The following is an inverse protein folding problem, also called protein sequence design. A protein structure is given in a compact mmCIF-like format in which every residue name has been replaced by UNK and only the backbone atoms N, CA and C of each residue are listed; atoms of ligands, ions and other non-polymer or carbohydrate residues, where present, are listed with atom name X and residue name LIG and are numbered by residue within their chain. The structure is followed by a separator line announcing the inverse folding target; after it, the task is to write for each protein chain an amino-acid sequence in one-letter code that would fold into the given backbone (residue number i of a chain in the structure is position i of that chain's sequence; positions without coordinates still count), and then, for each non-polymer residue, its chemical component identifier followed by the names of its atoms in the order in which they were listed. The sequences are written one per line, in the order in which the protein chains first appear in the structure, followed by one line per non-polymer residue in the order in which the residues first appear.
data_IF_773649149819
#
_entry.id   IF_773649149819
#
_cell.length_a   1.000
_cell.length_b   1.000
_cell.length_c   1.000
_cell.angle_alpha   90.00
_cell.angle_beta   90.00
_cell.angle_gamma   90.00
#
_symmetry.space_group_name_H-M   'P 1'
#
loop_
_entity.id
_entity.type
_entity.pdbx_description
1 polymer ?
#
# COMPACT_ATOMS: atom_id res chain seq x y z
N UNK A 1 -13.60 15.92 7.36
CA UNK A 1 -13.56 14.50 7.42
C UNK A 1 -15.26 14.31 8.01
N UNK A 2 -15.58 13.05 7.05
CA UNK A 2 -16.32 12.15 7.16
C UNK A 2 -16.60 10.61 7.87
N UNK A 3 -17.36 10.28 8.61
CA UNK A 3 -17.40 8.86 9.61
C UNK A 3 -18.76 8.29 9.18
N UNK A 4 -18.56 7.03 9.21
CA UNK A 4 -19.71 6.46 9.51
C UNK A 4 -19.99 4.84 10.66
N UNK A 5 -20.74 5.01 11.41
CA UNK A 5 -20.50 4.24 12.59
C UNK A 5 -22.32 3.82 11.66
N UNK A 6 -21.76 2.10 12.06
CA UNK A 6 -23.52 1.95 11.86
C UNK A 6 -24.11 2.48 10.68
N UNK A 7 -25.65 3.54 11.13
CA UNK A 7 -25.98 3.87 10.36
C UNK A 7 -26.02 5.63 10.64
N UNK A 8 -25.48 5.72 10.92
CA UNK A 8 -24.94 7.31 11.93
C UNK A 8 -23.54 7.79 11.26
N UNK A 9 -24.07 9.06 10.69
CA UNK A 9 -22.89 9.56 9.52
C UNK A 9 -22.63 11.05 10.20
N UNK A 10 -21.25 10.95 10.65
CA UNK A 10 -21.03 12.27 11.31
C UNK A 10 -19.83 12.94 10.43
N UNK A 11 -20.11 14.64 10.27
CA UNK A 11 -19.29 15.20 8.97
C UNK A 11 -18.56 16.52 10.22
N UNK A 12 -17.24 16.34 10.13
CA UNK A 12 -16.39 17.50 10.84
C UNK A 12 -15.54 18.13 9.90
N UNK A 13 -14.92 18.87 10.08
CA UNK A 13 -14.06 19.60 9.55
C UNK A 13 -12.68 19.75 10.51
N UNK A 14 -11.66 18.68 9.48
CA UNK A 14 -10.47 18.68 10.62
C UNK A 14 -9.25 19.59 9.84
N UNK A 15 -8.74 20.17 10.66
CA UNK A 15 -7.15 20.99 10.14
C UNK A 15 -6.37 19.71 9.72
N UNK A 16 -6.32 18.36 10.80
CA UNK A 16 -5.27 17.70 9.75
C UNK A 16 -5.70 16.11 10.18
N UNK A 17 -6.37 15.47 9.11
CA UNK A 17 -6.69 13.72 9.14
C UNK A 17 -6.29 12.94 10.13
N UNK A 18 -4.72 13.16 10.15
CA UNK A 18 -4.05 12.23 11.15
C UNK A 18 -4.28 12.71 12.50
N UNK A 19 -4.22 13.48 13.63
CA UNK A 19 -4.71 13.75 14.24
C UNK A 19 -6.05 13.74 14.64
N UNK A 20 -7.10 13.42 14.06
CA UNK A 20 -8.13 12.44 13.76
C UNK A 20 -8.18 11.07 14.13
N UNK A 21 -7.27 10.89 13.28
CA UNK A 21 -6.85 9.06 13.08
C UNK A 21 -6.72 8.61 14.90
N UNK A 22 -5.79 9.51 15.14
CA UNK A 22 -4.61 9.20 16.55
C UNK A 22 -6.07 8.80 17.63
N UNK A 23 -6.95 10.15 17.45
CA UNK A 23 -7.46 10.34 18.59
C UNK A 23 -8.71 9.41 18.10
N UNK A 24 -9.39 8.61 17.26
CA UNK A 24 -10.05 7.62 17.18
C UNK A 24 -9.46 6.31 17.44
N UNK A 25 -8.05 6.15 16.93
CA UNK A 25 -7.48 4.85 17.61
C UNK A 25 -7.30 4.76 18.93
N UNK A 26 -7.43 5.60 19.43
CA UNK A 26 -7.08 5.80 21.04
C UNK A 26 -8.62 5.18 21.68
N UNK A 27 -9.51 5.10 20.79
CA UNK A 27 -10.64 4.58 21.88
C UNK A 27 -10.91 3.13 21.24
N UNK A 28 -9.94 2.07 20.86
CA UNK A 28 -9.88 0.97 20.16
C UNK A 28 -8.35 0.65 20.79
N UNK A 29 -8.40 -0.44 21.66
CA UNK A 29 -7.17 -0.86 21.96
C UNK A 29 -7.04 -2.30 21.34
N UNK A 30 -6.48 -2.62 20.60
CA UNK A 30 -6.21 -4.38 20.19
C UNK A 30 -5.19 -5.00 21.37
N UNK A 31 -5.15 -6.06 21.74
CA UNK A 31 -4.49 -7.11 22.26
C UNK A 31 -3.17 -7.58 21.62
N UNK A 32 -2.47 -7.73 22.29
CA UNK A 32 -1.04 -7.60 21.84
C UNK A 32 -0.62 -9.05 21.71
N UNK A 33 0.01 -9.63 21.34
CA UNK A 33 1.21 -10.95 21.36
C UNK A 33 1.39 -11.73 22.95
N UNK A 34 1.90 -10.49 23.96
CA UNK A 34 1.24 -10.88 25.22
C UNK A 34 0.36 -10.74 25.82
N UNK A 35 -0.84 -10.30 25.41
CA UNK A 35 -2.52 -10.01 25.72
C UNK A 35 -2.78 -11.58 25.55
N UNK A 36 -2.67 -12.14 23.90
CA UNK A 36 -3.35 -13.41 23.60
C UNK A 36 -2.13 -14.42 22.60
N UNK A 37 -0.88 -14.95 23.50
CA UNK A 37 0.05 -15.40 22.16
C UNK A 37 -0.29 -16.37 21.27
N UNK A 38 -1.73 -16.97 21.05
CA UNK A 38 -1.99 -17.42 19.61
C UNK A 38 -2.70 -16.55 18.48
N UNK A 39 -1.90 -14.83 19.18
CA UNK A 39 -3.26 -13.81 18.21
C UNK A 39 -2.11 -13.76 17.05
N UNK A 40 -2.76 -13.61 15.86
CA UNK A 40 -2.17 -13.91 14.74
C UNK A 40 -1.40 -12.31 14.20
N UNK A 41 -0.28 -12.29 13.46
CA UNK A 41 0.14 -10.80 13.18
C UNK A 41 -0.59 -10.32 13.20
N UNK A 42 -1.18 -10.08 12.05
CA UNK A 42 -2.18 -8.80 11.92
C UNK A 42 -3.48 -9.63 12.48
N UNK A 43 -4.12 -8.82 13.72
CA UNK A 43 -5.97 -8.75 14.12
C UNK A 43 -6.55 -8.19 13.96
N UNK A 44 -6.00 -7.86 12.72
CA UNK A 44 -7.08 -6.47 12.32
C UNK A 44 -6.63 -4.73 13.03
N UNK A 45 -7.13 -3.69 12.47
CA UNK A 45 -6.87 -2.53 12.37
C UNK A 45 -7.62 -1.50 11.85
N UNK A 46 -7.46 -0.39 10.98
CA UNK A 46 -8.02 0.69 10.02
C UNK A 46 -6.96 0.12 9.16
N UNK A 47 -8.05 -0.67 7.72
CA UNK A 47 -7.70 -0.43 6.74
C UNK A 47 -8.00 0.38 5.35
N UNK A 48 -7.42 0.48 4.48
CA UNK A 48 -8.38 1.20 3.09
C UNK A 48 -7.14 1.46 2.15
N UNK A 49 -7.33 3.21 2.33
CA UNK A 49 -5.93 3.93 0.85
C UNK A 49 -5.78 5.14 1.43
N UNK A 50 -4.59 5.74 1.33
CA UNK A 50 -4.14 7.20 1.30
C UNK A 50 -4.07 7.28 -0.40
N UNK A 51 -4.65 8.23 -0.85
CA UNK A 51 -4.77 8.76 -2.13
C UNK A 51 -3.42 9.49 -2.22
N UNK A 52 -2.36 9.72 -3.48
CA UNK A 52 -1.37 10.60 -3.69
C UNK A 52 -1.62 11.75 -3.35
N UNK A 53 -2.93 12.32 -3.51
CA UNK A 53 -2.85 13.91 -3.55
C UNK A 53 -3.06 14.09 -1.59
N UNK A 54 -3.05 13.13 -0.87
CA UNK A 54 -2.97 13.29 0.65
C UNK A 54 -0.93 13.92 0.62
N UNK A 55 -0.17 13.35 -0.13
CA UNK A 55 0.88 14.64 -0.17
C UNK A 55 0.94 16.19 0.49
N UNK A 56 -0.39 16.43 -0.25
CA UNK A 56 -0.80 17.86 0.37
C UNK A 56 -0.99 18.51 1.40
N UNK A 57 -1.21 17.18 2.08
CA UNK A 57 -1.45 17.88 4.17
C UNK A 57 0.19 17.26 4.53
N UNK A 58 0.94 16.60 3.90
CA UNK A 58 2.15 15.95 4.57
C UNK A 58 2.93 17.07 4.12
N UNK A 59 3.18 17.32 2.90
CA UNK A 59 3.66 18.86 2.59
C UNK A 59 3.30 19.90 1.53
N UNK A 60 2.67 20.57 2.67
CA UNK A 60 2.33 21.93 1.81
C UNK A 60 2.73 22.68 1.06
N UNK A 61 4.32 22.38 0.62
CA UNK A 61 5.04 23.37 -0.54
C UNK A 61 4.81 22.69 -1.54
N UNK A 62 4.22 21.20 -1.84
CA UNK A 62 3.56 20.97 -3.07
C UNK A 62 2.36 21.36 -3.77
N UNK A 63 1.77 23.09 -2.74
CA UNK A 63 0.40 23.03 -2.98
C UNK A 63 -0.67 22.57 -3.58
N UNK A 64 -1.58 23.23 -3.70
CA UNK A 64 -2.69 23.04 -4.59
C UNK A 64 -2.89 22.45 -5.46
N UNK A 65 -3.97 21.23 -5.79
CA UNK A 65 -3.93 20.97 -6.96
C UNK A 65 -5.37 21.38 -7.39
N UNK A 66 -5.44 21.91 -8.64
CA UNK A 66 -6.76 22.38 -9.50
C UNK A 66 -6.72 21.42 -10.79
N UNK A 67 -6.11 20.37 -10.42
CA UNK A 67 -6.41 19.08 -11.48
C UNK A 67 -7.90 18.53 -10.68
N UNK A 68 -8.60 18.56 -11.75
CA UNK A 68 -10.39 17.45 -11.37
C UNK A 68 -10.28 16.42 -10.94
N UNK A 69 -11.02 16.08 -9.96
CA UNK A 69 -11.23 14.61 -9.63
C UNK A 69 -12.52 13.71 -10.20
N UNK A 70 -12.51 13.34 -11.21
CA UNK A 70 -13.35 12.97 -12.33
C UNK A 70 -13.87 11.76 -11.72
N UNK A 71 -13.02 10.99 -10.65
CA UNK A 71 -13.77 9.96 -9.81
C UNK A 71 -14.33 9.96 -9.22
N UNK A 72 -14.23 11.66 -8.56
CA UNK A 72 -14.94 11.50 -7.31
C UNK A 72 -14.60 10.97 -6.19
N UNK A 73 -13.47 10.25 -5.78
CA UNK A 73 -12.83 9.03 -4.63
C UNK A 73 -12.43 10.32 -4.10
N UNK A 74 -12.77 9.97 -2.56
CA UNK A 74 -11.92 10.73 -1.58
C UNK A 74 -10.52 10.75 -1.19
N UNK A 75 -9.62 11.44 -0.89
CA UNK A 75 -8.17 11.63 -0.79
C UNK A 75 -7.86 10.41 0.15
N UNK A 76 -8.67 9.79 1.02
CA UNK A 76 -8.43 8.43 2.08
C UNK A 76 -9.47 7.82 2.92
N UNK A 77 -9.52 6.49 2.90
CA UNK A 77 -10.98 5.99 2.76
C UNK A 77 -10.17 5.14 3.90
N UNK A 78 -10.52 4.58 5.13
CA UNK A 78 -10.38 3.50 6.13
C UNK A 78 -12.00 3.34 6.72
N UNK A 79 -11.72 1.53 6.66
CA UNK A 79 -12.50 0.72 7.65
C UNK A 79 -11.57 0.86 8.91
N UNK A 80 -12.40 0.70 10.48
CA UNK A 80 -11.88 -0.54 11.13
C UNK A 80 -12.44 -1.49 10.83
N UNK A 81 -11.71 -2.74 11.35
CA UNK A 81 -12.18 -4.17 10.51
C UNK A 81 -12.59 -4.53 11.92
N UNK A 82 -13.91 -4.61 12.71
CA UNK A 82 -14.46 -5.34 13.74
C UNK A 82 -14.19 -6.68 13.71
N UNK A 83 -14.02 -7.06 12.68
CA UNK A 83 -14.19 -8.92 12.03
C UNK A 83 -13.18 -9.17 11.29
N UNK A 84 -11.85 -10.72 11.76
CA UNK A 84 -11.29 -10.79 11.03
C UNK A 84 -11.09 -11.77 10.36
N UNK A 85 -10.96 -12.74 9.49
CA UNK A 85 -10.35 -13.96 9.23
C UNK A 85 -8.80 -14.16 8.57
N UNK A 86 -8.11 -14.99 9.28
CA UNK A 86 -6.73 -14.56 8.42
C UNK A 86 -6.77 -16.30 8.89
N UNK A 87 -6.23 -16.27 7.46
CA UNK A 87 -5.68 -17.71 6.63
C UNK A 87 -3.97 -17.86 6.91
N UNK A 88 -3.67 -18.68 7.55
CA UNK A 88 -2.02 -18.71 8.03
C UNK A 88 -1.85 -19.94 6.76
N UNK A 89 -1.23 -19.87 6.27
CA UNK A 89 -0.94 -21.00 5.13
C UNK A 89 0.46 -21.77 5.24
N UNK A 90 1.50 -21.15 5.91
CA UNK A 90 2.33 -21.67 6.72
C UNK A 90 2.02 -23.05 7.89
N UNK A 91 1.26 -22.38 8.95
CA UNK A 91 0.61 -23.19 9.70
C UNK A 91 -0.48 -23.80 9.55
N UNK A 92 -1.16 -23.73 8.30
CA UNK A 92 -2.47 -24.67 7.68
C UNK A 92 -3.63 -24.23 8.86
N UNK A 93 -3.80 -23.08 9.65
CA UNK A 93 -4.68 -22.72 10.49
C UNK A 93 -5.63 -21.33 9.95
N UNK A 94 -7.03 -21.54 9.94
CA UNK A 94 -7.67 -20.32 10.07
C UNK A 94 -8.19 -19.98 11.46
N UNK A 95 -7.88 -18.72 11.64
CA UNK A 95 -8.52 -17.75 12.84
C UNK A 95 -9.60 -16.84 12.12
N UNK A 96 -10.32 -16.97 12.99
CA UNK A 96 -11.50 -15.88 13.15
C UNK A 96 -11.76 -15.17 14.50
N UNK A 97 -11.38 -13.69 14.27
CA UNK A 97 -11.21 -12.58 15.59
C UNK A 97 -12.11 -11.59 15.19
N UNK A 98 -12.80 -11.93 16.92
CA UNK A 98 -14.03 -10.47 16.53
C UNK A 98 -13.63 -9.53 17.52
N UNK A 99 -13.88 -8.37 17.04
CA UNK A 99 -13.91 -7.22 18.67
C UNK A 99 -14.89 -7.00 19.18
N UNK A 100 -14.92 -7.13 20.48
CA UNK A 100 -16.23 -7.21 21.24
C UNK A 100 -15.95 -5.81 22.37
N UNK A 101 -17.22 -4.99 22.39
CA UNK A 101 -16.88 -3.84 23.90
C UNK A 101 -17.14 -5.11 24.84
N UNK A 102 -15.77 -4.75 25.71
CA UNK A 102 -15.50 -6.10 26.97
C UNK A 102 -16.21 -5.09 27.99
N UNK A 103 -16.64 -3.79 28.23
CA UNK A 103 -18.03 -3.36 29.22
C UNK A 103 -18.63 -3.74 29.45
N UNK A 104 -19.43 -4.73 28.65
CA UNK A 104 -20.90 -5.43 28.78
C UNK A 104 -21.21 -6.69 28.27
N UNK A 105 -21.69 -7.33 29.35
CA UNK A 105 -22.11 -8.71 28.98
C UNK A 105 -22.68 -8.88 27.84
N UNK A 106 -23.62 -7.89 27.03
CA UNK A 106 -24.37 -7.69 25.60
C UNK A 106 -23.01 -7.94 24.62
N UNK A 107 -21.83 -7.07 24.90
CA UNK A 107 -20.90 -6.77 24.40
C UNK A 107 -20.17 -8.17 23.58
N UNK A 108 -20.01 -8.99 24.52
CA UNK A 108 -19.60 -10.04 24.37
C UNK A 108 -20.54 -11.44 23.47
N UNK A 109 -21.87 -11.30 24.23
CA UNK A 109 -22.91 -12.22 23.34
C UNK A 109 -22.97 -11.69 21.77
N UNK A 110 -22.99 -10.75 21.65
CA UNK A 110 -22.64 -10.00 20.53
C UNK A 110 -21.47 -10.52 19.23
N UNK A 111 -20.33 -10.58 20.12
CA UNK A 111 -19.52 -11.18 19.01
C UNK A 111 -19.42 -12.86 19.22
N UNK A 112 -19.71 -13.34 20.31
CA UNK A 112 -19.84 -14.74 20.17
C UNK A 112 -21.07 -15.19 18.84
N UNK A 113 -22.21 -14.43 18.72
CA UNK A 113 -23.12 -14.60 17.85
C UNK A 113 -22.43 -14.22 16.10
N UNK A 114 -21.67 -13.23 16.51
CA UNK A 114 -21.09 -12.75 14.92
C UNK A 114 -19.95 -13.78 14.33
N UNK A 115 -19.23 -14.71 15.65
CA UNK A 115 -18.48 -15.60 15.07
C UNK A 115 -18.97 -16.67 14.76
N UNK A 116 -20.20 -16.81 15.10
CA UNK A 116 -20.84 -18.46 14.68
C UNK A 116 -21.19 -18.04 13.18
N UNK A 117 -22.05 -16.93 13.18
CA UNK A 117 -22.27 -16.72 11.81
C UNK A 117 -21.35 -16.63 10.60
N UNK A 118 -20.29 -16.16 10.99
CA UNK A 118 -19.01 -16.18 10.16
C UNK A 118 -18.37 -17.44 10.02
N UNK A 119 -18.50 -18.28 10.83
CA UNK A 119 -18.01 -19.83 10.62
C UNK A 119 -19.14 -20.49 10.10
N UNK A 120 -20.27 -20.27 10.00
CA UNK A 120 -21.66 -20.61 9.53
C UNK A 120 -21.63 -20.55 8.06
N UNK A 121 -20.95 -19.00 7.40
CA UNK A 121 -20.81 -18.38 6.16
C UNK A 121 -19.65 -19.25 5.15
N UNK A 122 -18.62 -19.54 6.43
CA UNK A 122 -17.45 -20.19 5.61
C UNK A 122 -17.59 -21.41 5.26
N UNK A 123 -18.81 -22.78 6.08
CA UNK A 123 -19.18 -23.71 6.04
C UNK A 123 -19.73 -23.44 4.73
N UNK A 124 -20.83 -22.70 3.58
CA UNK A 124 -21.56 -22.80 2.71
C UNK A 124 -20.86 -22.99 1.42
N UNK A 125 -20.65 -23.50 0.76
CA UNK A 125 -20.53 -23.87 -1.06
C UNK A 125 -20.32 -22.50 -1.49
N UNK A 126 -19.26 -22.43 -2.11
CA UNK A 126 -19.04 -20.89 -3.19
C UNK A 126 -19.07 -21.58 -4.45
N UNK A 127 -20.55 -20.74 -4.66
CA UNK A 127 -20.89 -20.82 -6.21
C UNK A 127 -20.10 -19.81 -7.20
N UNK A 128 -18.94 -19.53 -7.19
CA UNK A 128 -18.53 -18.62 -8.20
C UNK A 128 -18.06 -19.09 -10.11
N UNK A 129 -18.73 -18.54 -10.36
CA UNK A 129 -18.70 -18.36 -11.56
C UNK A 129 -18.50 -17.32 -12.59
N UNK A 130 -17.62 -17.61 -12.91
CA UNK A 130 -16.78 -17.10 -13.46
C UNK A 130 -17.16 -16.05 -14.99
N UNK A 131 -17.55 -15.08 -15.52
CA UNK A 131 -18.38 -14.70 -16.48
C UNK A 131 -17.13 -14.33 -17.67
N UNK A 132 -17.73 -14.68 -18.90
CA UNK A 132 -17.19 -14.52 -19.71
C UNK A 132 -16.85 -13.30 -20.05
N UNK A 133 -15.82 -12.55 -20.63
CA UNK A 133 -15.95 -10.95 -20.80
C UNK A 133 -15.20 -10.30 -21.79
N UNK A 134 -16.08 -9.71 -22.59
CA UNK A 134 -15.58 -9.36 -23.85
C UNK A 134 -13.93 -8.55 -23.45
N UNK A 135 -12.65 -8.06 -24.43
CA UNK A 135 -11.73 -7.46 -24.24
C UNK A 135 -12.32 -6.50 -23.84
N UNK A 136 -11.94 -5.43 -22.63
CA UNK A 136 -12.04 -4.11 -22.61
C UNK A 136 -11.28 -3.39 -23.65
N UNK A 137 -11.42 -2.30 -24.07
CA UNK A 137 -10.59 -1.30 -24.66
C UNK A 137 -10.28 -0.18 -24.20
N UNK A 138 -9.33 -0.06 -23.80
CA UNK A 138 -8.39 0.90 -23.09
C UNK A 138 -8.06 1.88 -23.32
N UNK A 139 -8.69 3.52 -22.64
CA UNK A 139 -8.42 4.91 -23.63
C UNK A 139 -7.59 5.31 -22.57
N UNK A 140 -6.73 6.09 -22.92
CA UNK A 140 -5.45 7.21 -22.56
C UNK A 140 -6.09 8.10 -22.35
N UNK A 141 -6.28 8.88 -20.55
CA UNK A 141 -6.56 10.03 -20.75
C UNK A 141 -5.48 11.29 -20.72
N UNK A 142 -4.38 10.91 -20.61
CA UNK A 142 -3.36 12.09 -20.82
C UNK A 142 -3.01 11.80 -22.87
N UNK A 143 -3.16 10.90 -23.44
CA UNK A 143 -2.59 10.52 -25.05
C UNK A 143 -1.57 10.62 -24.96
N UNK A 144 -0.78 9.72 -26.43
CA UNK A 144 0.35 9.70 -26.22
C UNK A 144 1.29 11.12 -26.85
N UNK A 145 1.30 12.10 -27.61
CA UNK A 145 1.56 13.22 -27.45
C UNK A 145 1.83 14.04 -26.06
N UNK A 146 1.05 13.97 -25.23
CA UNK A 146 1.05 15.31 -24.32
C UNK A 146 2.04 14.05 -23.15
N UNK A 147 1.77 12.81 -23.03
CA UNK A 147 2.78 12.34 -22.45
C UNK A 147 3.99 12.26 -22.95
N UNK A 148 4.44 11.89 -24.18
CA UNK A 148 5.86 12.26 -24.64
C UNK A 148 6.50 13.88 -24.64
N UNK A 149 5.21 14.63 -24.76
CA UNK A 149 5.67 16.02 -24.65
C UNK A 149 6.22 16.38 -23.04
N UNK A 150 5.49 15.60 -21.93
CA UNK A 150 6.10 16.12 -20.70
C UNK A 150 7.30 14.97 -20.43
N UNK A 151 7.24 13.83 -20.43
CA UNK A 151 8.85 13.21 -20.93
C UNK A 151 9.95 13.95 -21.38
N UNK A 152 9.54 14.76 -22.47
CA UNK A 152 10.40 15.55 -22.52
C UNK A 152 10.74 16.79 -21.94
N UNK A 153 9.77 17.73 -21.28
CA UNK A 153 10.34 18.88 -20.28
C UNK A 153 10.95 17.72 -19.14
N UNK A 154 11.02 16.71 -18.77
CA UNK A 154 11.16 15.68 -17.48
C UNK A 154 12.77 16.03 -17.59
N UNK A 155 12.98 15.48 -18.71
CA UNK A 155 14.77 15.34 -19.62
C UNK A 155 15.34 16.70 -19.69
N UNK A 156 14.23 17.73 -19.60
CA UNK A 156 15.19 19.05 -19.67
C UNK A 156 15.30 19.77 -18.75
N UNK A 157 14.68 18.93 -17.18
CA UNK A 157 14.97 18.98 -15.97
C UNK A 157 15.38 18.74 -15.43
N UNK A 158 15.89 16.99 -15.66
CA UNK A 158 16.94 16.82 -15.42
C UNK A 158 18.63 17.25 -15.52
N UNK A 159 18.24 17.45 -17.38
CA UNK A 159 19.66 18.30 -17.64
C UNK A 159 20.08 19.18 -17.37
N UNK A 160 18.97 19.93 -16.11
CA UNK A 160 18.85 21.33 -15.11
C UNK A 160 20.17 20.98 -14.06
N UNK A 161 19.73 20.24 -13.81
CA UNK A 161 20.20 19.55 -12.24
C UNK A 161 19.35 19.97 -11.16
N UNK A 162 17.71 19.94 -11.88
CA UNK A 162 16.49 20.32 -10.85
C UNK A 162 16.25 18.80 -9.95
N UNK A 163 15.84 17.67 -10.60
CA UNK A 163 15.98 16.38 -10.63
C UNK A 163 16.66 15.44 -10.94
N UNK A 164 16.96 14.41 -9.88
CA UNK A 164 17.61 13.39 -10.89
C UNK A 164 16.89 12.11 -11.60
N UNK A 165 15.76 12.03 -10.55
CA UNK A 165 14.25 10.80 -11.32
C UNK A 165 13.28 11.93 -11.31
N UNK A 166 12.40 11.52 -12.48
CA UNK A 166 10.77 11.86 -11.82
C UNK A 166 10.07 10.81 -12.59
N UNK A 167 8.60 10.01 -12.26
CA UNK A 167 8.02 9.01 -12.46
C UNK A 167 6.61 10.04 -12.80
N UNK A 168 6.66 9.70 -14.20
CA UNK A 168 5.40 10.42 -14.98
C UNK A 168 3.84 9.24 -15.18
N UNK A 169 2.70 9.57 -14.53
CA UNK A 169 1.87 8.45 -14.67
C UNK A 169 0.89 8.88 -16.00
N UNK A 170 0.40 7.91 -16.28
CA UNK A 170 -0.73 7.94 -17.05
C UNK A 170 -2.13 7.40 -16.64
N UNK A 171 -3.05 7.31 -16.88
CA UNK A 171 -4.69 6.73 -16.34
C UNK A 171 -5.34 6.49 -17.68
N UNK A 172 -5.65 4.78 -17.62
CA UNK A 172 -6.06 4.40 -19.05
C UNK A 172 -6.90 3.99 -18.06
N UNK A 173 -8.63 4.00 -19.25
CA UNK A 173 -9.57 3.88 -18.83
C UNK A 173 -10.66 3.05 -19.77
N UNK A 174 -11.32 2.01 -19.47
CA UNK A 174 -12.06 1.07 -19.79
C UNK A 174 -13.84 1.06 -19.25
N UNK A 175 -14.52 0.72 -20.23
CA UNK A 175 -15.65 0.27 -19.50
C UNK A 175 -15.96 -1.61 -18.73
N UNK A 176 -16.14 -1.38 -17.82
CA UNK A 176 -16.34 -2.96 -16.98
C UNK A 176 -17.35 -3.23 -16.47
N UNK A 177 -17.97 -4.26 -16.75
CA UNK A 177 -19.24 -5.00 -16.24
C UNK A 177 -19.26 -6.29 -15.44
N UNK A 178 -17.85 -6.54 -15.11
CA UNK A 178 -17.50 -8.07 -14.50
C UNK A 178 -17.41 -7.80 -13.17
N UNK A 179 -17.57 -8.66 -12.58
CA UNK A 179 -17.56 -8.81 -10.54
C UNK A 179 -15.67 -8.62 -10.77
N UNK A 180 -15.11 -7.78 -9.59
CA UNK A 180 -13.96 -7.28 -9.06
C UNK A 180 -13.40 -8.38 -8.79
N UNK A 181 -13.74 -9.07 -7.85
CA UNK A 181 -13.31 -10.70 -7.71
C UNK A 181 -12.54 -11.65 -8.80
N UNK A 182 -13.55 -11.16 -9.75
CA UNK A 182 -12.62 -11.90 -11.07
C UNK A 182 -11.30 -11.61 -11.58
N UNK A 183 -11.07 -10.33 -11.81
CA UNK A 183 -10.10 -9.54 -11.86
C UNK A 183 -9.43 -9.65 -10.77
N UNK A 184 -9.04 -9.85 -9.85
CA UNK A 184 -8.20 -9.76 -8.40
C UNK A 184 -7.93 -11.28 -8.58
N UNK A 185 -8.62 -12.22 -8.76
CA UNK A 185 -8.05 -13.63 -9.50
C UNK A 185 -7.64 -13.76 -10.52
N UNK A 186 -7.88 -13.26 -11.31
CA UNK A 186 -6.95 -13.28 -12.55
C UNK A 186 -5.21 -12.71 -12.51
N UNK A 187 -5.48 -11.03 -11.81
CA UNK A 187 -4.37 -11.10 -11.33
C UNK A 187 -3.26 -11.41 -10.51
N UNK A 188 -4.19 -12.43 -9.02
CA UNK A 188 -2.75 -13.28 -8.54
C UNK A 188 -2.54 -14.50 -9.48
N UNK A 189 -3.32 -14.91 -10.34
CA UNK A 189 -2.84 -15.80 -11.24
C UNK A 189 -1.44 -15.47 -12.42
N UNK A 190 -1.73 -14.52 -12.63
CA UNK A 190 -1.02 -13.81 -14.05
C UNK A 190 0.53 -12.82 -12.68
N UNK A 191 0.15 -12.42 -12.18
CA UNK A 191 0.98 -12.01 -10.88
C UNK A 191 1.08 -11.66 -9.99
N UNK A 192 1.50 -13.18 -9.17
CA UNK A 192 1.44 -13.47 -7.71
C UNK A 192 2.44 -12.53 -6.89
N UNK A 193 1.90 -11.57 -6.74
CA UNK A 193 2.52 -10.78 -5.80
C UNK A 193 2.48 -10.68 -4.11
N UNK A 194 4.08 -10.52 -3.41
CA UNK A 194 3.42 -10.24 -2.13
C UNK A 194 2.45 -9.71 -1.22
N UNK A 195 1.66 -8.49 -1.49
CA UNK A 195 0.83 -7.42 -1.17
C UNK A 195 -0.16 -7.38 -2.22
N UNK A 196 -1.09 -8.33 -2.45
CA UNK A 196 -2.07 -8.39 -2.98
C UNK A 196 -3.55 -8.22 -2.04
N UNK A 197 -4.38 -7.01 -2.75
CA UNK A 197 -5.24 -6.83 -2.08
C UNK A 197 -6.74 -6.56 -2.70
N UNK A 198 -7.41 -6.42 -2.60
CA UNK A 198 -8.96 -6.28 -2.94
C UNK A 198 -10.07 -5.46 -1.75
N UNK A 199 -10.25 -4.14 -1.81
CA UNK A 199 -10.83 -3.42 -1.40
C UNK A 199 -11.71 -3.45 -1.83
N UNK A 200 -13.15 -3.61 -1.16
CA UNK A 200 -14.40 -3.03 -1.07
C UNK A 200 -14.85 -1.70 -0.43
N UNK A 201 -15.41 -0.61 -1.47
CA UNK A 201 -15.86 0.86 -0.46
C UNK A 201 -16.78 1.19 -0.95
N UNK A 202 -17.45 2.22 -0.27
CA UNK A 202 -18.78 2.98 -0.49
C UNK A 202 -18.30 4.37 -0.29
N UNK A 203 -18.54 5.44 -1.25
CA UNK A 203 -18.25 6.81 -0.95
C UNK A 203 -19.38 6.62 -0.07
N UNK A 204 -19.08 7.76 1.26
CA UNK A 204 -20.17 8.41 2.40
C UNK A 204 -21.25 9.02 1.78
N UNK A 205 -20.86 10.07 0.65
CA UNK A 205 -21.91 11.18 0.37
C UNK A 205 -22.86 10.62 -0.86
N UNK A 206 -22.84 10.24 -1.79
CA UNK A 206 -23.38 9.31 -2.76
C UNK A 206 -23.63 7.67 -2.73
N UNK A 207 -23.00 6.94 -1.20
CA UNK A 207 -23.21 5.39 -1.66
C UNK A 207 -22.46 4.36 -2.81
N UNK A 208 -21.93 5.71 -3.87
CA UNK A 208 -21.37 4.81 -4.81
C UNK A 208 -20.07 3.99 -4.46
N UNK A 209 -20.57 2.83 -4.83
CA UNK A 209 -19.42 1.23 -4.72
C UNK A 209 -18.27 2.07 -5.78
N UNK A 210 -17.56 1.42 -5.25
CA UNK A 210 -16.05 1.39 -5.92
C UNK A 210 -15.00 0.18 -5.46
N UNK A 211 -13.96 -0.19 -6.12
CA UNK A 211 -13.31 -1.26 -5.81
C UNK A 211 -11.91 -1.01 -6.42
N UNK A 212 -11.24 -1.51 -5.10
CA UNK A 212 -9.62 -1.04 -5.73
C UNK A 212 -9.14 -2.70 -5.62
N UNK A 213 -8.17 -2.83 -6.80
CA UNK A 213 -7.57 -3.87 -6.85
C UNK A 213 -6.31 -3.71 -6.79
N UNK A 214 -5.27 -4.38 -6.74
CA UNK A 214 -4.02 -4.38 -6.70
C UNK A 214 -2.93 -5.65 -6.45
N UNK A 215 -1.73 -5.61 -7.10
CA UNK A 215 -0.70 -6.38 -6.96
C UNK A 215 0.65 -5.55 -6.93
N UNK A 216 1.15 -5.56 -5.85
CA UNK A 216 2.40 -4.70 -5.06
C UNK A 216 3.61 -6.15 -5.11
N UNK A 217 5.07 -5.10 -5.49
CA UNK A 217 6.07 -6.41 -4.77
C UNK A 217 6.46 -5.71 -3.59
N UNK A 218 6.18 -3.90 -3.41
CA UNK A 218 6.63 -3.32 -2.97
C UNK A 218 6.18 -2.93 -1.50
N UNK A 219 6.39 -2.22 -0.14
CA UNK A 219 6.31 -1.79 0.55
C UNK A 219 6.29 -0.29 0.54
N UNK A 220 5.64 0.28 0.97
CA UNK A 220 6.01 1.99 1.79
C UNK A 220 6.69 1.95 2.93
N UNK A 221 6.22 1.19 3.89
CA UNK A 221 7.22 1.05 5.03
C UNK A 221 6.32 0.12 5.87
N UNK A 222 7.27 -0.40 7.11
CA UNK A 222 6.44 -1.19 8.38
C UNK A 222 7.06 -0.93 9.12
N UNK A 223 6.46 -1.16 10.19
CA UNK A 223 6.59 -0.98 11.60
C UNK A 223 6.02 -2.32 12.32
N UNK A 224 7.23 -2.89 13.19
CA UNK A 224 6.90 -4.11 13.37
C UNK A 224 7.90 -4.08 14.72
N UNK A 225 7.39 -4.07 15.86
CA UNK A 225 8.33 -4.67 17.07
C UNK A 225 9.03 -3.15 17.55
N UNK A 226 8.49 -2.17 17.30
CA UNK A 226 9.47 -0.79 17.42
C UNK A 226 10.39 -0.62 16.11
N UNK A 227 10.77 -1.30 14.95
CA UNK A 227 11.36 -1.31 14.20
C UNK A 227 10.84 -0.66 12.83
N UNK A 228 11.21 -0.13 12.33
CA UNK A 228 10.59 0.69 10.83
C UNK A 228 11.70 0.23 10.10
N UNK A 229 10.64 -0.32 8.99
CA UNK A 229 11.79 -1.07 7.16
C UNK A 229 11.17 -0.39 6.24
N UNK A 230 11.80 0.15 5.62
CA UNK A 230 11.51 0.33 4.06
C UNK A 230 12.59 -0.69 2.95
N UNK A 231 11.80 -0.73 1.92
CA UNK A 231 12.76 -2.24 1.14
C UNK A 231 12.18 -1.51 -0.13
N UNK A 232 13.16 -0.65 -0.79
CA UNK A 232 14.04 0.14 -1.88
C UNK A 232 13.29 -1.19 -3.12
N UNK A 233 12.87 -1.05 -4.14
CA UNK A 233 13.09 -2.46 -5.12
C UNK A 233 13.94 -1.46 -6.73
N UNK A 234 14.69 -1.57 -7.34
CA UNK A 234 14.95 -1.04 -8.41
C UNK A 234 15.60 -1.84 -9.45
N UNK A 235 15.54 -2.01 -10.38
CA UNK A 235 16.45 -2.46 -11.56
C UNK A 235 15.47 -3.74 -11.34
N UNK A 236 15.18 -4.25 -12.97
CA UNK A 236 14.38 -5.33 -13.32
C UNK A 236 15.24 -5.92 -14.75
N UNK A 237 14.74 -7.42 -14.14
CA UNK A 237 15.49 -8.14 -15.45
C UNK A 237 14.22 -9.26 -15.65
N UNK A 238 13.62 -10.09 -16.92
CA UNK A 238 13.44 -11.47 -16.68
C UNK A 238 13.83 -12.49 -16.26
N UNK A 239 12.97 -13.27 -16.07
CA UNK A 239 13.42 -14.56 -15.66
C UNK A 239 14.35 -15.24 -16.61
N UNK A 240 15.01 -15.98 -16.26
CA UNK A 240 15.93 -16.84 -17.58
C UNK A 240 15.23 -18.54 -17.51
N UNK A 241 15.14 -18.46 -18.77
CA UNK A 241 14.24 -20.05 -19.24
C UNK A 241 15.17 -21.28 -18.48
N UNK A 242 16.25 -21.46 -18.14
CA UNK A 242 16.92 -22.20 -17.04
C UNK A 242 17.77 -21.27 -16.09
N UNK A 243 18.35 -22.60 -15.06
CA UNK A 243 18.94 -21.52 -14.20
C UNK A 243 20.46 -20.86 -14.55
N UNK A 244 21.21 -21.39 -15.13
CA UNK A 244 22.00 -20.91 -15.95
C UNK A 244 21.66 -19.40 -16.39
N UNK A 245 20.56 -19.72 -17.29
CA UNK A 245 20.77 -18.12 -17.83
C UNK A 245 19.94 -17.11 -16.59
N UNK A 246 19.05 -17.67 -16.07
CA UNK A 246 18.92 -17.07 -14.62
C UNK A 246 19.91 -16.21 -13.72
N UNK A 247 21.01 -16.96 -13.61
CA UNK A 247 22.32 -16.42 -13.26
C UNK A 247 22.97 -15.22 -13.88
N UNK A 248 23.15 -15.87 -14.88
CA UNK A 248 23.54 -15.12 -16.13
C UNK A 248 22.91 -13.64 -15.85
N UNK A 249 21.83 -13.12 -16.18
CA UNK A 249 20.93 -12.05 -15.74
C UNK A 249 20.60 -11.65 -14.21
N UNK A 250 20.77 -12.35 -13.27
CA UNK A 250 21.72 -11.98 -12.12
C UNK A 250 22.72 -11.11 -12.38
N UNK A 251 23.71 -11.60 -12.57
CA UNK A 251 24.89 -10.80 -12.83
C UNK A 251 25.30 -9.63 -13.68
N UNK A 252 24.54 -10.00 -14.82
CA UNK A 252 23.96 -8.59 -15.81
C UNK A 252 23.13 -7.39 -15.20
N UNK A 253 22.49 -7.67 -14.49
CA UNK A 253 21.96 -6.65 -13.15
C UNK A 253 22.50 -6.04 -12.31
N UNK A 254 23.27 -7.16 -11.23
CA UNK A 254 24.06 -6.47 -10.33
C UNK A 254 25.21 -5.97 -10.92
N UNK A 255 26.11 -5.51 -12.22
CA UNK A 255 26.81 -5.16 -12.72
C UNK A 255 26.61 -3.87 -13.73
N UNK A 256 25.19 -3.79 -13.82
CA UNK A 256 24.72 -2.67 -14.92
C UNK A 256 24.68 -1.35 -13.87
N UNK A 257 25.69 -0.51 -14.15
CA UNK A 257 25.66 0.88 -13.69
C UNK A 257 24.85 1.64 -13.33
N UNK A 258 24.11 1.66 -14.16
CA UNK A 258 22.60 2.55 -14.40
C UNK A 258 21.73 2.25 -13.30
N UNK A 259 21.15 0.91 -13.21
CA UNK A 259 20.39 0.27 -12.27
C UNK A 259 21.55 0.06 -10.97
N UNK A 260 22.58 0.02 -10.66
CA UNK A 260 22.86 -0.03 -9.26
C UNK A 260 23.00 1.38 -8.68
N UNK A 261 23.53 2.60 -9.59
CA UNK A 261 23.41 3.54 -9.12
C UNK A 261 21.41 4.69 -8.89
N UNK A 262 20.88 4.00 -9.71
CA UNK A 262 19.49 4.16 -9.44
C UNK A 262 19.38 3.91 -7.89
N UNK A 263 19.27 2.08 -7.87
CA UNK A 263 19.38 1.70 -6.46
C UNK A 263 20.06 2.56 -5.30
N UNK A 264 21.23 2.54 -5.66
CA UNK A 264 22.17 3.64 -4.04
C UNK A 264 21.09 4.85 -3.90
N UNK A 265 20.47 5.39 -4.95
CA UNK A 265 19.69 6.54 -4.97
C UNK A 265 18.45 6.32 -3.89
N UNK A 266 17.41 5.40 -4.11
CA UNK A 266 16.54 4.95 -3.68
C UNK A 266 16.69 4.29 -2.13
N UNK A 267 18.26 3.42 -1.98
CA UNK A 267 18.37 3.34 -0.59
C UNK A 267 18.85 4.88 0.13
N UNK A 268 19.57 5.41 -0.12
CA UNK A 268 19.57 6.84 0.27
C UNK A 268 18.45 7.15 0.84
N UNK A 269 17.77 7.54 -0.20
CA UNK A 269 16.24 8.31 0.26
C UNK A 269 15.05 8.08 0.91
N UNK A 270 15.15 6.44 1.13
CA UNK A 270 15.02 5.46 2.63
C UNK A 270 15.47 5.56 3.19
N UNK A 271 16.62 5.77 3.11
CA UNK A 271 17.80 6.04 5.02
C UNK A 271 17.29 7.78 5.24
N UNK A 272 17.27 8.98 4.43
CA UNK A 272 16.65 9.85 4.93
C UNK A 272 14.95 10.18 5.08
N UNK A 273 14.46 9.55 4.60
CA UNK A 273 12.53 9.33 5.11
C UNK A 273 13.17 8.49 6.37
N UNK A 274 12.97 7.10 6.51
CA UNK A 274 13.05 7.13 8.18
C UNK A 274 13.80 7.76 8.99
N UNK A 275 15.06 8.37 8.68
CA UNK A 275 16.13 9.08 9.67
C UNK A 275 14.80 10.25 9.91
N UNK A 276 13.65 10.56 9.38
CA UNK A 276 12.99 11.52 10.26
C UNK A 276 12.53 11.19 12.25
N UNK A 277 11.87 10.25 11.43
CA UNK A 277 11.03 9.10 12.82
C UNK A 277 11.74 8.20 13.72
N UNK A 278 13.25 7.94 13.04
CA UNK A 278 13.68 6.92 13.63
C UNK A 278 15.22 7.64 14.60
N UNK A 279 14.85 6.92 15.62
CA UNK A 279 16.25 7.15 16.83
C UNK A 279 17.61 7.51 16.10
N UNK A 280 18.60 8.75 16.52
CA UNK A 280 19.60 8.76 15.76
C UNK A 280 20.80 7.91 16.01
N UNK A 281 21.22 7.68 14.64
CA UNK A 281 22.28 6.33 14.43
C UNK A 281 21.67 4.88 14.55
N UNK A 282 20.51 4.61 14.72
CA UNK A 282 19.86 3.60 14.84
C UNK A 282 19.30 3.00 12.97
N UNK A 283 19.60 4.00 12.50
CA UNK A 283 19.40 3.75 10.76
C UNK A 283 20.48 2.71 10.15
N UNK A 284 19.85 1.47 9.52
CA UNK A 284 21.24 1.16 8.79
C UNK A 284 20.22 0.50 7.71
N UNK A 285 21.62 -0.28 6.07
CA UNK A 285 21.14 -0.92 5.49
C UNK A 285 21.59 -2.09 5.93
N UNK A 286 20.84 -3.25 6.29
CA UNK A 286 20.89 -4.47 6.93
C UNK A 286 21.00 -5.16 5.74
N UNK A 287 20.35 -5.33 4.50
CA UNK A 287 20.72 -6.06 3.31
C UNK A 287 20.80 -5.35 2.08
N UNK A 288 22.02 -5.27 1.29
CA UNK A 288 22.37 -4.53 0.48
C UNK A 288 22.46 -5.28 -0.91
N UNK A 289 21.94 -5.04 -2.01
CA UNK A 289 21.79 -5.32 -3.17
C UNK A 289 21.65 -6.75 -3.34
N UNK A 290 20.46 -7.33 -2.90
CA UNK A 290 20.71 -8.80 -3.23
C UNK A 290 19.35 -8.89 -4.06
N UNK A 291 19.25 -10.42 -4.70
CA UNK A 291 18.42 -10.37 -6.06
C UNK A 291 17.16 -11.06 -5.45
N UNK A 292 15.90 -10.42 -5.61
CA UNK A 292 15.33 -11.10 -5.45
C UNK A 292 13.99 -11.70 -6.81
N UNK A 293 14.18 -12.53 -6.53
CA UNK A 293 13.22 -13.12 -7.39
C UNK A 293 11.51 -13.99 -7.72
N UNK A 294 10.92 -12.97 -8.65
CA UNK A 294 9.49 -13.20 -8.64
C UNK A 294 9.31 -14.46 -9.92
N UNK A 295 8.01 -14.19 -10.10
CA UNK A 295 7.57 -15.37 -11.11
C UNK A 295 7.78 -14.99 -12.81
N UNK A 296 7.79 -13.53 -12.93
CA UNK A 296 8.49 -13.21 -14.45
C UNK A 296 9.30 -12.58 -14.60
N UNK A 297 10.12 -11.72 -12.86
CA UNK A 297 11.15 -10.79 -13.61
C UNK A 297 12.13 -11.13 -11.81
N UNK A 298 13.04 -10.60 -12.06
CA UNK A 298 14.10 -10.22 -10.83
C UNK A 298 14.00 -8.84 -10.68
N UNK A 299 14.06 -8.38 -9.56
CA UNK A 299 14.69 -7.10 -8.99
C UNK A 299 15.74 -7.17 -7.77
N UNK A 300 16.26 -5.90 -7.64
CA UNK A 300 17.62 -5.49 -7.23
C UNK A 300 16.90 -5.04 -5.54
N UNK A 301 16.75 -5.77 -4.39
CA UNK A 301 16.64 -5.67 -3.19
C UNK A 301 17.55 -4.33 -2.60
N UNK A 302 17.21 -4.20 -1.55
CA UNK A 302 17.50 -3.69 -0.85
C UNK A 302 17.16 -3.53 1.11
N UNK A 303 17.59 -3.86 2.21
CA UNK A 303 16.92 -3.53 3.27
C UNK A 303 17.12 -2.21 4.23
N UNK A 304 16.08 -1.04 4.08
CA UNK A 304 17.04 -0.14 5.07
C UNK A 304 16.10 -0.32 6.69
N UNK A 305 16.26 -0.05 7.81
CA UNK A 305 15.88 -0.47 8.98
C UNK A 305 16.30 0.72 9.86
N UNK A 306 15.35 0.97 10.92
CA UNK A 306 15.63 1.76 12.43
C UNK A 306 14.87 1.36 13.65
N UNK A 307 14.97 2.29 14.72
CA UNK A 307 14.17 1.87 15.50
C UNK A 307 13.62 3.54 15.91
N UNK A 308 11.84 3.10 15.76
CA UNK A 308 11.52 3.98 15.71
C UNK A 308 11.68 4.80 17.21
N UNK A 309 11.62 5.94 16.96
CA UNK A 309 11.01 7.27 18.67
C UNK A 309 10.25 7.03 19.19
N UNK A 310 10.54 7.15 20.75
CA UNK A 310 9.00 6.84 21.56
C UNK A 310 8.17 7.77 21.12
N UNK A 311 8.58 9.39 20.86
CA UNK A 311 7.73 10.23 20.62
C UNK A 311 6.54 10.13 19.25
N UNK A 312 7.15 9.43 18.73
CA UNK A 312 6.64 8.52 17.11
C UNK A 312 5.96 7.63 17.01
N UNK A 313 4.62 7.71 15.94
CA UNK A 313 4.23 6.71 15.54
C UNK A 313 3.83 6.15 13.79
N UNK A 314 2.84 5.42 13.71
CA UNK A 314 2.68 4.63 12.65
C UNK A 314 2.64 5.74 11.59
N UNK A 315 1.38 7.05 12.02
CA UNK A 315 1.06 8.11 11.13
C UNK A 315 1.98 8.82 10.54
N UNK A 316 2.92 8.86 11.67
CA UNK A 316 4.41 9.87 11.50
C UNK A 316 5.44 9.43 10.62
N UNK A 317 5.48 7.73 11.10
CA UNK A 317 6.16 6.70 9.56
C UNK A 317 5.66 7.14 8.21
N UNK A 318 4.26 7.03 8.21
CA UNK A 318 3.74 7.33 6.70
C UNK A 318 3.76 8.76 6.13
N UNK A 319 3.78 9.45 7.05
CA UNK A 319 3.70 11.04 6.56
C UNK A 319 5.27 11.27 6.25
N UNK A 320 6.69 10.41 6.71
CA UNK A 320 7.69 10.85 6.12
C UNK A 320 8.37 10.17 5.46
N UNK A 321 7.57 8.98 4.98
CA UNK A 321 7.92 8.11 3.78
C UNK A 321 7.16 8.31 2.49
N UNK A 322 6.00 8.48 2.55
CA UNK A 322 4.76 8.99 1.36
C UNK A 322 5.22 10.37 0.75
N UNK A 323 4.88 9.88 -0.78
CA UNK A 323 5.02 8.97 -1.66
C UNK A 323 6.30 8.50 -1.50
N UNK A 324 6.28 6.72 -2.16
CA UNK A 324 7.84 6.57 -2.10
C UNK A 324 8.43 7.26 -3.24
N UNK A 325 9.53 6.99 -2.92
CA UNK A 325 10.42 7.88 -4.34
C UNK A 325 10.46 6.45 -5.91
N UNK A 326 10.02 5.70 -5.53
CA UNK A 326 9.71 4.95 -6.82
C UNK A 326 8.29 4.97 -7.48
N UNK A 327 7.58 5.94 -6.64
CA UNK A 327 6.58 6.52 -7.22
C UNK A 327 6.17 7.80 -7.54
N UNK A 328 7.17 8.99 -7.27
CA UNK A 328 7.60 10.20 -7.19
C UNK A 328 8.38 10.89 -7.62
N UNK A 329 9.62 10.29 -7.55
CA UNK A 329 10.96 10.70 -7.99
C UNK A 329 11.99 11.18 -6.56
N UNK A 330 13.56 11.97 -7.11
CA UNK A 330 14.30 12.05 -6.55
C UNK A 330 14.84 13.75 -7.15
N UNK A 331 15.22 14.25 -6.06
CA UNK A 331 14.67 14.30 -4.57
C UNK A 331 12.74 14.63 -4.42
N UNK A 332 12.80 14.38 -3.74
CA UNK A 332 11.27 14.23 -3.49
C UNK A 332 10.11 14.48 -4.14
N UNK A 333 10.34 15.93 -3.08
CA UNK A 333 9.54 17.19 -3.07
C UNK A 333 9.46 17.84 -4.39
N UNK A 334 10.62 18.10 -4.88
CA UNK A 334 10.98 18.66 -6.17
C UNK A 334 10.60 18.30 -7.62
N UNK A 335 10.42 16.46 -7.32
CA UNK A 335 9.69 16.17 -8.72
C UNK A 335 8.68 16.01 -8.51
N UNK A 336 7.58 16.32 -7.39
CA UNK A 336 6.47 16.92 -7.26
C UNK A 336 6.09 17.90 -7.70
#
# INVERSE_FOLDING_TARGET
MTTKRNDHIDTAAVENPFDYIRQLMVQYRMPTSEDVPTMPSFGGSLVGYFGYDMVRIIEPSVGLSDAPNPMSMPDMWLMLSMSVIVFDNLENTLSIIVYADCQTEEGYSLAIRELEKIEEKLAEPSNLSAPVMPTPKFISQTGMEKYCSDVKKIKDYIAAGDVMQVVPAQRLTADYIGDSLAVYRALRYLNPSPYLFLVHGYTLDDHKRFDIIGASPEILSRIENGKVTVRPLAGTRKRGQNEAEDLALEQELLNDEKETAEHLMLIDLGHNDIGRVCEYGSVKVTDKMFIERYSQVMHIASNVEGTIRSDKDALDVFCATFPAGTLSGAPKIRAM
#
